data_IF_552106409410
#
_entry.id   IF_552106409410
#
_cell.length_a   1.000
_cell.length_b   1.000
_cell.length_c   1.000
_cell.angle_alpha   90.00
_cell.angle_beta   90.00
_cell.angle_gamma   90.00
#
_symmetry.space_group_name_H-M   'P 1'
#
loop_
_entity.id
_entity.type
_entity.pdbx_description
1 polymer ?
#
# COMPACT_ATOMS: atom_id res chain seq x y z
N UNK A 1 31.74 22.06 -36.12
CA UNK A 1 31.84 21.58 -34.58
C UNK A 1 30.30 21.44 -33.62
N UNK A 2 29.07 21.13 -33.73
CA UNK A 2 28.41 21.54 -33.20
C UNK A 2 28.61 20.96 -31.64
N UNK A 3 28.74 22.44 -30.98
CA UNK A 3 28.02 22.17 -29.40
C UNK A 3 27.13 21.83 -28.88
N UNK A 4 26.65 20.52 -28.60
CA UNK A 4 25.68 19.38 -27.63
C UNK A 4 25.72 20.25 -26.22
N UNK A 5 24.81 21.48 -26.72
CA UNK A 5 24.29 21.98 -24.75
C UNK A 5 23.43 21.24 -24.47
N UNK A 6 24.37 19.96 -23.82
CA UNK A 6 23.45 19.12 -22.90
C UNK A 6 23.09 19.63 -21.75
N UNK A 7 21.93 20.24 -22.07
CA UNK A 7 21.52 21.06 -20.43
C UNK A 7 21.50 20.04 -19.46
N UNK A 8 22.86 19.61 -18.38
CA UNK A 8 23.03 19.64 -17.40
C UNK A 8 21.81 20.01 -16.02
N UNK A 9 20.24 19.21 -16.31
CA UNK A 9 19.49 19.59 -15.18
C UNK A 9 19.72 19.65 -13.85
N UNK A 10 20.18 20.93 -13.07
CA UNK A 10 20.99 21.01 -11.52
C UNK A 10 19.92 19.84 -11.02
N UNK A 11 20.47 19.43 -10.25
CA UNK A 11 19.58 18.60 -8.90
C UNK A 11 19.04 19.02 -8.13
N UNK A 12 19.23 20.47 -8.15
CA UNK A 12 18.60 21.06 -7.15
C UNK A 12 16.92 21.01 -7.82
N UNK A 13 17.00 21.47 -9.49
CA UNK A 13 15.68 21.83 -10.07
C UNK A 13 14.92 20.35 -10.32
N UNK A 14 15.89 19.40 -10.44
CA UNK A 14 15.14 18.01 -10.41
C UNK A 14 14.43 17.59 -8.90
N UNK A 15 14.95 17.75 -7.52
CA UNK A 15 14.44 17.95 -6.60
C UNK A 15 13.33 19.05 -6.64
N UNK A 16 13.33 20.08 -6.88
CA UNK A 16 12.33 20.82 -7.02
C UNK A 16 11.65 20.04 -7.52
N UNK A 17 11.79 19.73 -8.71
CA UNK A 17 10.34 18.43 -9.80
C UNK A 17 10.25 17.76 -8.51
N UNK A 18 10.23 16.57 -8.09
CA UNK A 18 9.55 15.75 -7.51
C UNK A 18 9.00 16.63 -6.12
N UNK A 19 9.59 17.38 -5.47
CA UNK A 19 8.68 18.25 -4.15
C UNK A 19 7.05 18.70 -4.88
N UNK A 20 7.83 19.25 -6.26
CA UNK A 20 6.20 19.33 -7.06
C UNK A 20 4.76 18.36 -6.98
N UNK A 21 5.77 17.06 -7.35
CA UNK A 21 5.03 16.02 -7.70
C UNK A 21 4.41 15.98 -6.23
N UNK A 22 5.39 16.03 -5.33
CA UNK A 22 4.70 15.33 -3.56
C UNK A 22 3.84 16.27 -3.14
N UNK A 23 3.71 17.76 -3.16
CA UNK A 23 2.83 18.64 -3.28
C UNK A 23 1.29 18.49 -3.92
N UNK A 24 1.45 17.81 -5.00
CA UNK A 24 0.13 17.60 -5.64
C UNK A 24 -0.62 16.39 -5.22
N UNK A 25 0.47 15.41 -4.36
CA UNK A 25 -0.19 13.96 -3.54
C UNK A 25 0.23 13.29 -4.80
N UNK A 26 1.10 13.04 -5.88
CA UNK A 26 1.39 12.03 -6.83
C UNK A 26 2.47 11.44 -6.27
N UNK A 27 2.52 10.78 -5.03
CA UNK A 27 3.61 10.50 -3.93
C UNK A 27 4.08 8.99 -5.13
N UNK A 28 3.85 8.24 -6.16
CA UNK A 28 4.41 7.26 -6.82
C UNK A 28 5.56 7.77 -7.66
N UNK A 29 4.93 9.31 -8.80
CA UNK A 29 5.68 9.93 -9.48
C UNK A 29 6.94 10.96 -8.52
N UNK A 30 6.77 11.27 -7.55
CA UNK A 30 7.86 12.41 -6.34
C UNK A 30 8.10 10.74 -6.08
N UNK A 31 8.04 9.79 -5.52
CA UNK A 31 8.85 8.93 -5.09
C UNK A 31 9.97 8.36 -6.69
N UNK A 32 9.59 8.01 -7.67
CA UNK A 32 10.31 7.67 -8.99
C UNK A 32 11.11 9.13 -9.26
N UNK A 33 10.78 10.40 -9.39
CA UNK A 33 11.94 11.75 -9.58
C UNK A 33 12.73 11.41 -8.21
N UNK A 34 12.73 10.95 -6.76
CA UNK A 34 13.52 10.81 -5.67
C UNK A 34 14.81 9.90 -6.23
N UNK A 35 14.19 8.76 -6.74
CA UNK A 35 14.74 7.78 -6.61
C UNK A 35 15.95 7.64 -7.84
N UNK A 36 15.39 8.92 -9.07
CA UNK A 36 16.35 9.19 -10.52
C UNK A 36 17.51 9.77 -9.53
N UNK A 37 17.31 11.11 -8.74
CA UNK A 37 18.31 12.17 -8.35
C UNK A 37 19.00 10.60 -7.56
N UNK A 38 18.66 10.01 -6.64
CA UNK A 38 19.69 8.83 -5.82
C UNK A 38 20.32 7.73 -6.40
N UNK A 39 19.91 7.33 -7.06
CA UNK A 39 20.54 6.23 -8.18
C UNK A 39 21.84 6.94 -9.04
N UNK A 40 21.74 8.17 -9.10
CA UNK A 40 22.69 9.14 -10.11
C UNK A 40 23.37 9.41 -8.76
N UNK A 41 23.18 9.69 -7.68
CA UNK A 41 23.94 10.34 -6.53
C UNK A 41 23.84 9.51 -5.20
N UNK A 42 24.20 8.20 -4.90
CA UNK A 42 23.84 7.73 -3.57
C UNK A 42 24.18 8.44 -2.40
N UNK A 43 24.74 9.48 -2.00
CA UNK A 43 24.96 9.96 -1.30
C UNK A 43 24.12 11.27 -0.80
N UNK A 44 23.01 11.61 -2.27
CA UNK A 44 22.14 12.56 -2.02
C UNK A 44 21.23 12.31 -0.56
N UNK A 45 21.17 12.79 0.60
CA UNK A 45 20.70 12.53 1.84
C UNK A 45 19.21 13.58 1.06
N UNK A 46 18.46 14.02 0.52
CA UNK A 46 17.46 15.31 0.52
C UNK A 46 16.88 13.94 -0.30
N UNK A 47 17.00 13.38 -1.17
CA UNK A 47 16.54 12.48 -2.69
C UNK A 47 16.13 11.01 -1.66
N UNK A 48 17.27 10.51 -0.80
CA UNK A 48 16.85 9.52 0.31
C UNK A 48 15.57 9.86 0.90
N UNK A 49 15.24 10.98 1.63
CA UNK A 49 14.53 11.26 2.53
C UNK A 49 12.93 11.50 1.67
N UNK A 50 13.34 12.19 0.68
CA UNK A 50 12.28 11.94 -0.41
C UNK A 50 11.36 10.73 -0.76
N UNK A 51 12.08 9.94 -1.03
CA UNK A 51 11.70 8.28 -1.38
C UNK A 51 11.21 7.47 0.05
N UNK A 52 11.23 7.66 1.03
CA UNK A 52 11.22 7.20 2.20
C UNK A 52 9.86 7.27 2.81
N UNK A 53 9.47 8.96 2.56
CA UNK A 53 8.28 9.84 2.76
C UNK A 53 7.40 9.96 2.17
N UNK A 54 7.71 9.84 0.75
CA UNK A 54 6.98 9.37 -0.40
C UNK A 54 6.19 7.78 -0.34
N UNK A 55 7.12 6.80 0.06
CA UNK A 55 6.93 5.68 0.23
C UNK A 55 6.21 5.18 1.14
N UNK A 56 6.42 5.77 2.42
CA UNK A 56 5.75 5.96 3.63
C UNK A 56 4.09 5.96 3.60
N UNK A 57 3.99 7.88 2.98
CA UNK A 57 2.53 7.77 2.45
C UNK A 57 2.14 7.13 1.64
N UNK A 58 2.80 6.31 0.30
CA UNK A 58 1.80 5.39 -0.11
C UNK A 58 1.61 4.19 0.42
N UNK A 59 2.95 3.81 1.26
CA UNK A 59 2.22 2.34 2.36
C UNK A 59 0.63 2.71 2.92
N UNK A 60 0.80 4.02 4.01
CA UNK A 60 -0.36 4.70 4.59
C UNK A 60 -1.25 4.47 3.91
N UNK A 61 -1.49 4.33 2.52
CA UNK A 61 -2.68 4.53 1.68
C UNK A 61 -3.40 3.63 1.31
N UNK A 62 -2.45 2.51 1.08
CA UNK A 62 -2.92 1.33 0.88
C UNK A 62 -3.19 0.74 2.26
N UNK A 63 -2.69 0.64 3.40
CA UNK A 63 -3.28 0.22 4.79
C UNK A 63 -4.51 0.72 5.05
N UNK A 64 -4.22 2.03 5.00
CA UNK A 64 -5.73 2.73 4.69
C UNK A 64 -7.15 2.01 3.84
N UNK A 65 -6.42 1.63 2.86
CA UNK A 65 -7.73 1.24 1.83
C UNK A 65 -8.25 -0.18 2.42
N UNK A 66 -7.07 -1.24 2.89
CA UNK A 66 -7.50 -2.43 3.10
C UNK A 66 -8.03 -2.53 4.72
N UNK A 67 -7.83 -1.44 5.98
CA UNK A 67 -8.72 -1.09 6.99
C UNK A 67 -10.10 -0.55 6.43
N UNK A 68 -10.40 0.06 5.84
CA UNK A 68 -11.62 0.69 4.83
C UNK A 68 -12.34 -0.90 4.63
N UNK A 69 -11.57 -1.63 3.79
CA UNK A 69 -12.12 -3.02 3.18
C UNK A 69 -12.62 -3.64 4.61
N UNK A 70 -11.79 -4.08 5.75
CA UNK A 70 -12.11 -4.78 6.80
C UNK A 70 -13.24 -4.41 7.69
N UNK A 71 -13.54 -2.71 7.99
CA UNK A 71 -14.52 -2.53 8.69
C UNK A 71 -15.90 -2.15 7.73
N UNK A 72 -15.80 -2.37 6.49
CA UNK A 72 -17.02 -2.55 5.71
C UNK A 72 -17.47 -3.78 5.77
N UNK A 73 -16.96 -4.95 5.97
CA UNK A 73 -17.04 -5.98 5.78
C UNK A 73 -16.70 -6.77 4.46
N UNK A 74 -16.20 -6.07 3.54
CA UNK A 74 -15.54 -6.57 2.17
C UNK A 74 -14.53 -7.33 2.16
N UNK A 75 -14.69 -8.59 2.62
CA UNK A 75 -12.99 -9.42 3.35
C UNK A 75 -12.27 -9.62 2.21
N UNK A 76 -13.16 -9.88 0.97
CA UNK A 76 -11.85 -10.27 -0.49
C UNK A 76 -11.40 -9.14 -0.86
N UNK A 77 -11.51 -7.95 -0.86
CA UNK A 77 -11.46 -6.80 -1.25
C UNK A 77 -9.78 -6.49 -0.34
N UNK A 78 -10.52 -6.50 0.98
CA UNK A 78 -9.52 -6.23 2.46
C UNK A 78 -8.27 -7.05 2.03
N UNK A 79 -8.64 -8.59 1.93
CA UNK A 79 -7.17 -9.29 1.47
C UNK A 79 -6.61 -9.26 0.36
N UNK A 80 -6.92 -8.49 -0.28
CA UNK A 80 -6.37 -8.19 -1.72
C UNK A 80 -5.55 -6.83 -1.66
N UNK A 81 -6.47 -5.64 -0.71
CA UNK A 81 -5.57 -4.51 -0.44
C UNK A 81 -3.86 -4.84 0.70
N UNK A 82 -4.35 -5.84 2.16
CA UNK A 82 -3.45 -6.12 2.30
C UNK A 82 -2.42 -6.83 1.85
N UNK A 83 -2.34 -7.80 0.89
CA UNK A 83 -1.05 -8.15 0.32
C UNK A 83 -0.88 -7.16 -0.70
N UNK A 84 -1.47 -5.98 -1.20
CA UNK A 84 -0.64 -5.37 -1.91
C UNK A 84 -0.31 -4.25 -1.13
N UNK A 85 -0.74 -3.82 -0.15
CA UNK A 85 0.26 -3.48 1.30
C UNK A 85 1.49 -4.18 1.19
N UNK A 86 1.49 -5.27 1.76
CA UNK A 86 2.28 -6.30 1.57
C UNK A 86 3.96 -6.60 0.47
N UNK A 87 3.41 -6.32 -0.52
CA UNK A 87 4.58 -6.37 -1.80
C UNK A 87 4.92 -5.55 -1.76
N UNK A 88 4.13 -4.16 -1.50
CA UNK A 88 4.90 -2.72 -1.54
C UNK A 88 5.63 -2.61 -0.56
N UNK A 89 5.52 -3.06 0.47
CA UNK A 89 7.01 -2.88 1.71
C UNK A 89 7.82 -3.74 1.73
N UNK A 90 7.49 -4.70 1.25
CA UNK A 90 8.74 -5.95 1.00
C UNK A 90 9.49 -5.58 -0.76
N UNK A 91 8.91 -4.78 -1.21
CA UNK A 91 9.70 -4.28 -2.52
C UNK A 91 10.73 -3.41 -1.57
N UNK A 92 10.16 -1.92 -1.48
CA UNK A 92 10.30 -1.07 -0.46
C UNK A 92 12.24 -1.64 0.26
N UNK A 93 11.95 -2.90 1.04
CA UNK A 93 12.69 -2.79 2.06
C UNK A 93 13.88 -3.66 0.84
N UNK A 94 13.39 -4.22 0.11
CA UNK A 94 15.10 -4.81 -1.03
C UNK A 94 15.18 -3.39 -1.61
N UNK A 95 14.56 -2.19 -1.36
CA UNK A 95 15.13 -0.87 -2.03
C UNK A 95 16.37 -0.11 -1.04
N UNK A 96 15.88 -0.88 0.47
CA UNK A 96 16.60 -0.39 1.28
C UNK A 96 16.45 0.84 2.05
N UNK A 97 14.74 0.71 1.48
CA UNK A 97 13.61 1.90 2.29
C UNK A 97 13.30 0.67 3.35
N UNK A 98 13.55 1.22 4.98
CA UNK A 98 12.51 0.89 5.90
C UNK A 98 11.09 1.39 6.34
N UNK A 99 10.14 1.10 5.58
CA UNK A 99 8.60 1.57 5.89
C UNK A 99 7.99 0.77 7.52
N UNK A 100 7.38 1.68 8.27
CA UNK A 100 6.92 1.58 9.52
C UNK A 100 5.15 0.85 9.21
N UNK A 101 5.11 -0.01 9.38
CA UNK A 101 3.26 -0.55 9.52
C UNK A 101 2.77 -0.51 10.38
N UNK A 102 1.20 -0.48 10.28
CA UNK A 102 0.20 -0.23 10.96
C UNK A 102 -0.03 -1.15 11.76
N UNK A 103 0.30 -1.48 13.14
CA UNK A 103 -0.08 -2.89 14.11
C UNK A 103 -1.30 -2.80 14.28
N UNK A 104 -1.89 -1.61 14.08
CA UNK A 104 -3.50 -2.30 13.90
C UNK A 104 -3.99 -2.69 13.23
N UNK A 105 -3.32 -3.33 11.98
CA UNK A 105 -3.72 -3.52 10.34
C UNK A 105 -4.24 -5.30 10.62
N UNK A 106 -3.13 -5.91 10.78
CA UNK A 106 -3.47 -7.35 11.54
C UNK A 106 -4.58 -8.13 12.32
N UNK A 107 -4.81 -6.62 13.25
CA UNK A 107 -5.76 -6.90 14.42
C UNK A 107 -6.93 -7.05 13.78
N UNK A 108 -7.19 -6.50 12.76
CA UNK A 108 -8.68 -5.69 12.59
C UNK A 108 -8.85 -6.92 11.12
N UNK A 109 -7.68 -7.45 10.23
CA UNK A 109 -7.89 -8.62 9.59
C UNK A 109 -8.41 -9.93 10.23
N UNK A 110 -8.01 -10.24 11.87
CA UNK A 110 -8.46 -11.21 12.14
C UNK A 110 -9.96 -11.06 12.67
N UNK A 111 -10.43 -9.92 13.17
CA UNK A 111 -11.44 -9.55 13.77
C UNK A 111 -12.59 -9.70 12.61
N UNK A 112 -12.21 -9.02 11.37
CA UNK A 112 -13.24 -9.41 10.29
C UNK A 112 -13.14 -10.55 9.81
N UNK A 113 -12.24 -11.29 10.22
CA UNK A 113 -12.41 -12.91 9.60
C UNK A 113 -13.07 -13.63 10.23
N UNK A 114 -12.69 -13.02 11.91
CA UNK A 114 -13.86 -13.77 12.63
C UNK A 114 -15.24 -13.74 12.70
N UNK A 115 -15.48 -12.43 12.39
CA UNK A 115 -16.84 -12.01 12.15
C UNK A 115 -17.80 -12.72 10.82
N UNK A 116 -17.00 -12.79 9.82
CA UNK A 116 -17.37 -13.52 8.66
C UNK A 116 -17.45 -14.44 9.12
N UNK A 117 -16.78 -15.24 9.21
CA UNK A 117 -16.64 -17.07 9.97
C UNK A 117 -18.00 -17.21 11.11
N UNK A 118 -18.19 -16.60 11.82
CA UNK A 118 -19.76 -16.52 12.57
C UNK A 118 -20.58 -16.12 12.06
N UNK A 119 -20.90 -15.13 10.98
CA UNK A 119 -21.63 -14.78 10.24
C UNK A 119 -21.99 -16.06 9.30
N UNK A 120 -20.94 -17.07 8.92
CA UNK A 120 -22.00 -18.02 7.91
C UNK A 120 -22.20 -19.23 8.90
N UNK A 121 -21.78 -19.46 10.02
CA UNK A 121 -22.06 -20.66 10.28
C UNK A 121 -23.49 -20.06 10.94
N UNK A 122 -24.07 -18.90 11.59
CA UNK A 122 -25.09 -18.33 11.95
C UNK A 122 -26.39 -18.67 10.58
N UNK A 123 -25.39 -18.51 9.47
CA UNK A 123 -26.30 -18.69 8.08
C UNK A 123 -26.86 -20.06 7.97
N UNK A 124 -25.76 -21.00 8.28
CA UNK A 124 -26.17 -22.61 7.99
C UNK A 124 -26.79 -23.05 9.34
N UNK A 125 -26.38 -22.51 10.40
CA UNK A 125 -27.08 -23.02 11.32
C UNK A 125 -28.75 -22.62 11.06
N UNK A 126 -29.30 -21.55 10.76
CA UNK A 126 -30.29 -21.00 9.95
C UNK A 126 -31.03 -21.66 9.13
N UNK A 127 -30.61 -22.16 8.03
CA UNK A 127 -30.66 -23.12 6.84
C UNK A 127 -31.08 -24.67 7.67
N UNK A 128 -30.10 -25.11 8.18
CA UNK A 128 -30.10 -26.70 8.71
C UNK A 128 -31.90 -26.42 9.74
N UNK A 129 -32.25 -25.54 10.65
CA UNK A 129 -32.96 -24.97 11.64
C UNK A 129 -34.46 -24.90 10.78
N UNK A 130 -34.03 -24.57 8.55
CA UNK A 130 -35.32 -24.76 8.24
C UNK A 130 -35.71 -26.04 6.95
N UNK A 131 -34.89 -26.54 7.35
CA UNK A 131 -34.94 -27.68 6.81
C UNK A 131 -34.28 -27.45 4.95
N UNK A 132 -33.34 -26.16 4.63
CA UNK A 132 -32.71 -26.26 3.72
C UNK A 132 -31.53 -27.00 3.40
N UNK A 133 -31.70 -28.03 3.90
CA UNK A 133 -30.25 -28.80 3.99
C UNK A 133 -29.09 -28.47 2.67
N UNK A 134 -29.16 -28.32 1.64
CA UNK A 134 -28.64 -28.01 0.38
C UNK A 134 -28.01 -26.90 0.71
N UNK A 135 -28.61 -25.56 1.22
CA UNK A 135 -28.03 -24.65 1.51
C UNK A 135 -26.87 -24.53 2.90
N UNK A 136 -27.39 -25.48 3.95
CA UNK A 136 -26.18 -25.27 5.06
C UNK A 136 -25.10 -25.92 4.87
N UNK A 137 -24.97 -27.46 3.85
CA UNK A 137 -23.80 -27.63 3.38
C UNK A 137 -22.84 -26.92 2.20
N UNK A 138 -23.62 -25.99 1.53
CA UNK A 138 -22.75 -25.03 1.12
C UNK A 138 -21.83 -23.90 1.87
N UNK A 139 -22.45 -23.93 2.99
CA UNK A 139 -21.94 -22.36 3.96
C UNK A 139 -20.89 -22.93 4.60
N UNK A 140 -21.10 -24.39 4.98
CA UNK A 140 -20.26 -25.21 5.81
C UNK A 140 -19.07 -25.24 5.27
#
# INVERSE_FOLDING_TARGET
STLLLGGCVSVSNQLADARTYEQEGMLREAHARYSEVYERRHRNVEAHIGMQRTAQAWLDRLESEASGHYLSGTLDRADKAYADADQYAARMQREGLSLVRDPLLPVRRREARQQSADALYEQAETAFRTDRFGEAEQLA
#
